data_IF_338495726782
#
_entry.id   IF_338495726782
#
_cell.length_a   1.000
_cell.length_b   1.000
_cell.length_c   1.000
_cell.angle_alpha   90.00
_cell.angle_beta   90.00
_cell.angle_gamma   90.00
#
_symmetry.space_group_name_H-M   'P 1'
#
loop_
_entity.id
_entity.type
_entity.pdbx_description
1 polymer ?
#
# COMPACT_ATOMS: atom_id res chain seq x y z
N UNK A 1 -30.12 -3.55 13.80
CA UNK A 1 -30.93 -2.21 13.11
C UNK A 1 -32.40 -2.34 13.22
N UNK A 2 -32.78 -3.11 12.19
CA UNK A 2 -34.42 -3.70 12.06
C UNK A 2 -35.63 -3.66 12.95
N UNK A 3 -34.43 -5.16 13.89
CA UNK A 3 -35.07 -5.82 15.04
C UNK A 3 -34.99 -4.59 15.66
N UNK A 4 -34.61 -3.38 16.03
CA UNK A 4 -35.00 -2.50 16.75
C UNK A 4 -35.09 -1.66 16.34
N UNK A 5 -36.58 -1.45 15.57
CA UNK A 5 -37.35 -0.51 15.35
C UNK A 5 -36.54 0.92 14.76
N UNK A 6 -35.17 0.48 13.81
CA UNK A 6 -34.73 1.91 12.99
C UNK A 6 -34.61 0.96 11.73
N UNK A 7 -35.53 1.96 10.62
CA UNK A 7 -34.79 1.89 9.82
C UNK A 7 -33.50 1.67 9.34
N UNK A 8 -33.10 0.70 8.18
CA UNK A 8 -31.55 0.67 7.46
C UNK A 8 -31.59 0.35 6.17
N UNK A 9 -31.04 1.13 5.48
CA UNK A 9 -30.30 -0.20 4.10
C UNK A 9 -28.98 -0.43 4.05
N UNK A 10 -28.41 -1.79 3.95
CA UNK A 10 -27.61 -2.06 3.36
C UNK A 10 -26.51 -0.96 2.48
N UNK A 11 -25.04 -1.04 2.80
CA UNK A 11 -24.31 -0.05 1.52
C UNK A 11 -24.27 -1.25 0.39
N UNK A 12 -24.70 -1.21 -0.59
CA UNK A 12 -24.00 -1.63 -1.51
C UNK A 12 -22.71 -1.43 -1.93
N UNK A 13 -21.95 -2.44 -1.30
CA UNK A 13 -20.59 -3.08 -1.64
C UNK A 13 -19.69 -2.99 -3.03
N UNK A 14 -20.69 -3.23 -3.97
CA UNK A 14 -19.77 -2.85 -5.68
C UNK A 14 -20.32 -1.61 -5.85
N UNK A 15 -19.75 -0.14 -5.06
CA UNK A 15 -19.92 1.04 -5.42
C UNK A 15 -18.27 1.47 -5.76
N UNK A 16 -18.33 2.50 -6.69
CA UNK A 16 -16.95 2.29 -7.38
C UNK A 16 -16.35 2.77 -5.90
N UNK A 17 -16.64 3.76 -5.52
CA UNK A 17 -15.81 4.34 -3.86
C UNK A 17 -15.28 3.75 -3.29
N UNK A 18 -16.04 2.27 -2.74
CA UNK A 18 -15.23 1.18 -2.22
C UNK A 18 -14.72 0.36 -2.33
N UNK A 19 -14.48 -0.07 -4.19
CA UNK A 19 -14.02 -0.52 -4.68
C UNK A 19 -12.28 -0.61 -4.70
N UNK A 20 -12.04 0.82 -4.43
CA UNK A 20 -10.50 1.67 -4.63
C UNK A 20 -9.86 0.74 -5.95
N UNK A 21 -10.39 -0.09 -6.52
CA UNK A 21 -9.05 -0.42 -7.86
C UNK A 21 -9.40 0.55 -8.61
N UNK A 22 -8.60 1.23 -9.20
CA UNK A 22 -8.40 1.87 -10.83
C UNK A 22 -9.36 0.61 -11.69
N UNK A 23 -10.35 1.50 -12.37
CA UNK A 23 -10.55 0.93 -13.17
C UNK A 23 -10.19 0.90 -14.45
N UNK A 24 -9.15 -0.19 -14.30
CA UNK A 24 -8.46 -0.60 -15.59
C UNK A 24 -7.19 -1.69 -15.40
N UNK A 25 -6.95 -2.39 -15.57
CA UNK A 25 -6.00 -3.29 -16.33
C UNK A 25 -4.46 -2.38 -15.99
N UNK A 26 -4.13 -2.21 -14.53
CA UNK A 26 -2.29 -2.38 -14.55
C UNK A 26 -1.89 -3.79 -14.73
N UNK A 27 -1.86 -4.32 -16.33
CA UNK A 27 -1.68 -5.63 -16.33
C UNK A 27 -0.38 -5.73 -17.07
N UNK A 28 0.82 -4.14 -16.77
CA UNK A 28 2.10 -4.39 -17.10
C UNK A 28 3.17 -5.03 -16.13
N UNK A 29 3.67 -5.47 -16.66
CA UNK A 29 5.22 -6.39 -16.13
C UNK A 29 5.54 -5.45 -15.66
N UNK A 30 6.74 -5.54 -13.92
CA UNK A 30 7.16 -4.17 -13.65
C UNK A 30 8.45 -3.77 -14.67
N UNK A 31 8.72 -4.55 -16.04
CA UNK A 31 10.14 -3.88 -16.97
C UNK A 31 9.30 -3.02 -18.01
N UNK A 32 7.76 -3.61 -18.49
CA UNK A 32 7.45 -2.80 -19.16
C UNK A 32 6.58 -1.55 -18.29
N UNK A 33 6.25 -1.34 -17.25
CA UNK A 33 5.84 0.20 -16.98
C UNK A 33 6.92 0.75 -16.31
N UNK A 34 7.88 0.02 -16.24
CA UNK A 34 9.42 1.03 -16.06
C UNK A 34 9.60 1.88 -17.62
N UNK A 35 10.02 0.83 -18.69
CA UNK A 35 9.87 1.49 -19.94
C UNK A 35 8.91 2.73 -20.34
N UNK A 36 7.55 2.53 -19.90
CA UNK A 36 6.57 3.08 -20.10
C UNK A 36 6.21 4.45 -19.23
N UNK A 37 6.65 4.14 -18.11
CA UNK A 37 6.40 5.21 -16.71
C UNK A 37 7.44 5.81 -16.14
N UNK A 38 8.87 5.47 -15.57
CA UNK A 38 9.99 5.05 -15.12
C UNK A 38 9.69 4.48 -14.08
N UNK A 39 9.79 5.73 -12.98
CA UNK A 39 9.28 5.54 -11.82
C UNK A 39 7.84 5.73 -11.25
N UNK A 40 6.91 6.14 -12.20
CA UNK A 40 5.75 6.38 -12.19
C UNK A 40 5.46 7.92 -11.62
N UNK A 41 6.13 8.63 -10.93
CA UNK A 41 5.76 9.86 -10.76
C UNK A 41 4.98 11.20 -11.69
N UNK A 42 5.32 11.46 -12.88
CA UNK A 42 4.87 11.66 -13.68
C UNK A 42 3.73 11.62 -14.09
N UNK A 43 3.49 9.99 -13.87
CA UNK A 43 1.90 9.19 -14.16
C UNK A 43 0.63 9.72 -12.34
N UNK A 44 1.56 9.42 -11.95
CA UNK A 44 0.63 9.94 -10.27
C UNK A 44 0.24 11.20 -10.08
N UNK A 45 1.26 11.92 -10.57
CA UNK A 45 1.26 13.52 -10.50
C UNK A 45 0.20 13.80 -11.89
N UNK A 46 -0.30 13.12 -13.02
CA UNK A 46 -0.78 13.40 -13.83
C UNK A 46 -2.94 12.76 -12.92
N UNK A 47 -2.62 11.66 -12.13
CA UNK A 47 -3.92 10.91 -12.02
C UNK A 47 -4.54 11.97 -10.90
N UNK A 48 -3.38 13.09 -10.16
CA UNK A 48 -3.87 13.78 -9.19
C UNK A 48 -4.83 14.82 -9.45
N UNK A 49 -4.64 15.46 -11.29
CA UNK A 49 -5.76 15.81 -11.41
C UNK A 49 -6.72 15.54 -12.20
N UNK A 50 -6.73 14.37 -12.31
CA UNK A 50 -8.22 13.47 -12.66
C UNK A 50 -9.20 14.02 -11.59
N UNK A 51 -10.44 13.76 -11.96
CA UNK A 51 -11.76 13.93 -11.13
C UNK A 51 -12.34 12.93 -9.97
N UNK A 52 -12.07 12.47 -8.47
CA UNK A 52 -12.13 11.74 -7.75
C UNK A 52 -14.07 11.60 -7.83
N UNK A 53 -14.80 10.99 -8.87
CA UNK A 53 -15.53 10.64 -9.57
C UNK A 53 -16.05 9.53 -8.37
N UNK A 54 -15.38 8.93 -7.76
CA UNK A 54 -16.06 8.35 -6.84
C UNK A 54 -17.08 8.77 -5.40
N UNK A 55 -18.26 8.96 -5.73
CA UNK A 55 -18.95 9.36 -4.85
C UNK A 55 -19.41 8.51 -3.91
N UNK A 56 -18.90 8.46 -2.64
CA UNK A 56 -19.78 7.38 -2.02
C UNK A 56 -21.13 7.82 -1.46
N UNK A 57 -21.77 6.66 -1.95
CA UNK A 57 -23.46 6.99 -1.33
C UNK A 57 -23.39 5.72 -0.57
N UNK A 58 -24.10 7.38 0.71
CA UNK A 58 -24.56 6.22 1.92
C UNK A 58 -25.92 6.48 1.75
N UNK A 59 -26.69 5.11 1.45
CA UNK A 59 -28.11 5.45 1.76
C UNK A 59 -29.37 5.86 3.12
N UNK A 60 -28.42 5.28 3.87
CA UNK A 60 -28.67 5.85 5.13
C UNK A 60 -28.63 7.31 5.70
N UNK A 61 -27.94 8.26 4.83
CA UNK A 61 -28.22 9.70 5.69
C UNK A 61 -29.05 10.09 5.52
N UNK A 62 -30.41 10.24 4.81
CA UNK A 62 -31.94 11.08 4.35
C UNK A 62 -32.54 10.05 6.21
N UNK A 63 -31.94 8.66 6.32
CA UNK A 63 -33.03 7.95 7.70
C UNK A 63 -32.37 8.79 8.59
N UNK A 64 -31.11 8.97 9.09
CA UNK A 64 -30.51 9.67 10.23
C UNK A 64 -30.61 10.89 10.23
N UNK A 65 -30.90 12.07 9.05
CA UNK A 65 -30.71 13.36 8.99
C UNK A 65 -32.88 13.53 9.18
N UNK A 66 -33.24 12.26 9.47
CA UNK A 66 -34.95 13.09 9.66
C UNK A 66 -34.84 12.36 10.81
N UNK A 67 -34.13 11.92 12.08
CA UNK A 67 -34.23 11.49 13.51
C UNK A 67 -34.32 12.48 13.81
N UNK A 68 -34.91 12.97 15.19
CA UNK A 68 -34.69 13.68 16.25
C UNK A 68 -33.56 13.97 17.51
N UNK A 69 -32.81 14.11 17.73
CA UNK A 69 -31.45 14.45 18.57
C UNK A 69 -31.68 13.13 19.60
N UNK A 70 -32.21 12.58 20.04
CA UNK A 70 -32.27 11.74 21.40
C UNK A 70 -32.37 10.11 20.02
N UNK A 71 -33.29 10.35 19.12
CA UNK A 71 -33.51 9.73 18.30
C UNK A 71 -32.16 8.71 17.53
N UNK A 72 -31.51 10.00 17.27
CA UNK A 72 -30.27 9.63 16.48
C UNK A 72 -29.23 9.33 17.38
N UNK A 73 -29.22 9.65 18.82
CA UNK A 73 -28.32 9.28 19.99
C UNK A 73 -28.27 7.82 19.91
N UNK A 74 -29.78 7.09 19.89
CA UNK A 74 -30.54 5.97 20.21
C UNK A 74 -29.95 4.90 18.78
N UNK A 75 -29.98 5.66 17.72
CA UNK A 75 -29.71 5.06 16.54
C UNK A 75 -28.68 4.74 16.36
N UNK A 76 -27.23 5.69 17.00
CA UNK A 76 -25.85 5.42 16.53
C UNK A 76 -25.17 4.86 17.25
N UNK A 77 -25.96 4.66 19.30
CA UNK A 77 -25.76 3.98 20.20
C UNK A 77 -25.82 1.88 19.39
N UNK A 78 -27.28 2.02 18.51
CA UNK A 78 -27.01 0.43 18.62
C UNK A 78 -26.37 0.41 17.47
N UNK A 79 -25.92 1.23 16.44
CA UNK A 79 -24.87 0.84 15.45
C UNK A 79 -23.67 0.48 16.17
N UNK A 80 -23.39 0.92 17.46
CA UNK A 80 -22.29 0.56 17.30
C UNK A 80 -22.31 -1.13 18.30
N UNK A 81 -23.51 -1.37 18.69
CA UNK A 81 -23.70 -2.72 19.33
C UNK A 81 -23.98 -3.51 17.94
N UNK A 82 -24.51 -3.28 17.06
CA UNK A 82 -24.22 -4.13 15.20
C UNK A 82 -23.09 -3.95 15.11
N UNK A 83 -22.30 -3.14 15.41
CA UNK A 83 -20.66 -3.07 14.75
C UNK A 83 -19.76 -4.12 15.42
N UNK A 84 -19.90 -4.38 16.72
CA UNK A 84 -19.32 -5.03 17.81
C UNK A 84 -19.75 -6.60 17.39
N UNK A 85 -21.12 -6.80 17.24
CA UNK A 85 -21.61 -8.51 17.32
C UNK A 85 -20.82 -8.62 15.64
N UNK A 86 -21.40 -7.74 14.84
CA UNK A 86 -20.62 -8.30 13.62
C UNK A 86 -18.76 -8.65 13.58
N UNK A 87 -18.56 -7.64 14.75
CA UNK A 87 -17.16 -8.08 14.83
C UNK A 87 -16.33 -9.12 15.21
N UNK A 88 -17.64 -9.58 16.77
CA UNK A 88 -17.35 -10.72 17.09
C UNK A 88 -18.21 -11.93 16.59
N UNK A 89 -19.07 -12.18 15.50
CA UNK A 89 -19.59 -12.98 14.85
C UNK A 89 -18.84 -13.50 13.27
N UNK A 90 -18.18 -12.89 12.98
CA UNK A 90 -18.04 -12.66 11.36
C UNK A 90 -16.23 -13.31 11.59
N UNK A 91 -16.27 -13.98 10.83
CA UNK A 91 -14.49 -14.66 10.84
C UNK A 91 -13.71 -13.88 10.21
N UNK A 92 -12.98 -13.07 10.71
CA UNK A 92 -12.39 -12.52 9.78
C UNK A 92 -10.67 -12.72 9.75
N UNK A 93 -10.32 -13.48 8.77
CA UNK A 93 -9.01 -13.95 8.46
C UNK A 93 -7.91 -13.10 8.60
N UNK A 94 -8.09 -11.62 7.94
CA UNK A 94 -7.21 -10.45 7.99
C UNK A 94 -6.60 -9.98 9.12
N UNK A 95 -7.89 -9.38 10.02
CA UNK A 95 -7.50 -8.85 11.36
C UNK A 95 -6.79 -9.74 12.24
N UNK A 96 -5.96 -8.60 12.51
CA UNK A 96 -5.61 -9.47 13.93
C UNK A 96 -6.58 -9.46 15.19
N UNK A 97 -6.32 -10.37 16.30
CA UNK A 97 -7.29 -10.85 17.52
C UNK A 97 -7.18 -9.57 17.68
N UNK A 98 -8.51 -9.17 18.66
CA UNK A 98 -8.72 -7.82 19.07
C UNK A 98 -7.49 -7.92 20.67
N UNK A 99 -6.54 -7.46 20.54
CA UNK A 99 -5.68 -7.10 21.45
C UNK A 99 -5.78 -6.47 22.45
N UNK A 100 -6.12 -7.11 23.88
CA UNK A 100 -6.42 -6.63 24.78
C UNK A 100 -5.14 -6.12 25.72
N UNK A 101 -5.05 -4.86 26.47
CA UNK A 101 -4.28 -4.18 27.60
C UNK A 101 -3.20 -5.33 28.27
N UNK A 102 -2.25 -5.73 27.79
CA UNK A 102 -1.62 -6.82 28.99
C UNK A 102 -1.27 -8.17 27.87
N UNK A 103 -1.81 -8.09 26.45
CA UNK A 103 -1.83 -9.64 25.67
C UNK A 103 -0.52 -9.59 25.16
N UNK A 104 -0.06 -10.50 25.11
CA UNK A 104 1.55 -10.60 24.06
C UNK A 104 1.21 -9.99 22.24
N UNK A 105 2.32 -9.56 22.25
CA UNK A 105 2.00 -9.35 20.43
C UNK A 105 1.84 -10.55 19.37
N UNK A 106 0.93 -10.43 19.07
CA UNK A 106 0.46 -11.39 17.94
C UNK A 106 1.45 -12.57 16.75
N UNK A 107 1.43 -13.25 16.40
CA UNK A 107 2.04 -14.19 15.87
C UNK A 107 2.25 -12.90 14.80
N UNK A 108 1.43 -12.45 13.93
CA UNK A 108 1.53 -11.63 12.83
C UNK A 108 2.49 -9.97 12.78
N UNK A 109 2.21 -10.08 14.33
CA UNK A 109 2.40 -8.18 14.75
C UNK A 109 4.11 -8.87 14.69
N UNK A 110 4.52 -9.72 15.77
CA UNK A 110 5.57 -10.54 16.01
C UNK A 110 6.43 -10.78 14.46
N UNK A 111 5.84 -11.89 13.23
CA UNK A 111 6.90 -11.57 12.31
C UNK A 111 7.00 -10.27 11.58
N UNK A 112 5.84 -9.16 11.54
CA UNK A 112 5.86 -8.49 10.79
C UNK A 112 7.41 -7.17 11.01
N UNK A 113 7.62 -6.71 12.59
CA UNK A 113 8.76 -6.61 13.08
C UNK A 113 9.76 -7.29 12.69
N UNK A 114 9.70 -8.68 12.87
CA UNK A 114 10.75 -9.24 12.23
C UNK A 114 11.65 -9.24 10.84
N UNK A 115 10.53 -8.82 9.84
CA UNK A 115 10.88 -9.14 8.83
C UNK A 115 10.88 -7.30 8.24
N UNK A 116 10.44 -6.36 9.38
CA UNK A 116 11.42 -4.88 9.08
C UNK A 116 12.88 -4.98 9.77
N UNK A 117 13.11 -5.66 10.90
CA UNK A 117 14.71 -6.10 11.12
C UNK A 117 15.82 -7.00 10.56
N UNK A 118 14.83 -7.65 9.25
CA UNK A 118 15.83 -7.89 8.41
C UNK A 118 15.55 -7.03 7.21
N UNK A 119 14.97 -6.48 6.86
CA UNK A 119 14.89 -5.07 6.02
C UNK A 119 16.21 -4.11 6.09
N UNK A 120 16.05 -3.77 7.50
CA UNK A 120 17.09 -3.06 8.15
C UNK A 120 18.64 -3.84 7.97
N UNK A 121 18.83 -5.24 8.66
CA UNK A 121 19.89 -5.73 8.20
C UNK A 121 20.06 -5.93 6.78
N UNK A 122 19.55 -6.04 5.72
CA UNK A 122 19.79 -5.81 4.56
C UNK A 122 20.75 -4.92 3.89
N UNK A 123 19.80 -3.71 4.10
CA UNK A 123 20.78 -2.39 4.34
C UNK A 123 21.74 -1.48 4.97
N UNK A 124 22.21 -2.72 6.04
CA UNK A 124 23.14 -2.51 6.67
C UNK A 124 24.75 -3.12 5.95
N UNK A 125 23.91 -4.35 5.36
CA UNK A 125 24.89 -4.87 5.08
C UNK A 125 26.49 -4.42 4.36
N UNK A 126 27.29 -4.74 4.60
CA UNK A 126 28.80 -4.19 3.73
C UNK A 126 28.69 -4.70 2.27
N UNK A 127 28.39 -5.41 1.97
CA UNK A 127 28.27 -5.96 0.55
C UNK A 127 27.02 -5.37 -0.36
N UNK A 128 25.77 -4.84 0.64
CA UNK A 128 24.95 -4.00 -0.66
C UNK A 128 25.02 -2.54 -0.18
N UNK A 129 25.69 -1.90 0.82
CA UNK A 129 26.29 -0.35 0.99
C UNK A 129 27.86 -0.59 0.19
N UNK A 130 28.69 -1.26 -0.47
CA UNK A 130 29.51 -0.70 -1.18
C UNK A 130 29.25 -1.34 -2.92
N UNK A 131 28.03 -2.33 -2.85
CA UNK A 131 27.16 -1.88 -4.27
C UNK A 131 26.30 -0.54 -4.18
N UNK A 132 25.87 -0.19 -3.45
CA UNK A 132 25.41 1.40 -3.62
C UNK A 132 25.98 2.61 -3.82
N UNK A 133 27.44 2.57 -3.07
CA UNK A 133 28.22 3.42 -3.41
C UNK A 133 29.09 3.29 -4.64
N UNK A 134 28.95 2.23 -5.63
CA UNK A 134 29.47 1.97 -6.75
C UNK A 134 28.49 2.52 -7.46
N UNK A 135 26.78 1.94 -7.30
CA UNK A 135 25.78 2.95 -8.11
C UNK A 135 25.99 4.30 -8.17
N UNK A 136 25.83 4.72 -6.93
CA UNK A 136 26.00 6.20 -6.82
C UNK A 136 26.96 7.16 -7.66
N UNK A 137 27.95 6.39 -7.28
CA UNK A 137 29.39 7.43 -8.67
C UNK A 137 28.90 7.10 -9.79
N UNK A 138 28.15 5.59 -10.75
CA UNK A 138 27.84 5.87 -11.63
C UNK A 138 26.88 6.65 -12.33
N UNK A 139 25.46 6.78 -11.36
CA UNK A 139 24.49 8.12 -11.46
C UNK A 139 25.31 9.46 -11.32
N UNK A 140 26.11 9.75 -10.54
CA UNK A 140 26.90 10.84 -10.79
C UNK A 140 27.62 10.94 -11.86
N UNK A 141 28.09 10.48 -12.98
CA UNK A 141 28.96 10.24 -13.87
C UNK A 141 27.14 10.13 -15.35
N UNK A 142 26.42 9.76 -14.74
CA UNK A 142 25.12 10.60 -15.35
C UNK A 142 24.58 11.63 -15.43
N UNK A 143 25.13 12.35 -14.26
CA UNK A 143 24.77 13.49 -14.16
C UNK A 143 23.84 13.67 -12.62
N UNK A 144 23.45 12.64 -11.87
CA UNK A 144 22.71 12.87 -11.05
C UNK A 144 23.32 12.25 -9.54
N UNK A 145 23.14 13.03 -8.64
CA UNK A 145 23.70 12.94 -7.36
C UNK A 145 23.02 12.10 -6.14
N UNK A 146 23.06 11.45 -6.28
CA UNK A 146 21.91 10.42 -5.70
C UNK A 146 22.84 9.41 -4.87
N UNK A 147 22.26 9.04 -3.12
CA UNK A 147 23.17 8.68 -2.34
C UNK A 147 22.77 7.04 -2.36
N UNK A 148 21.63 6.76 -2.65
CA UNK A 148 20.81 4.98 -3.12
C UNK A 148 19.94 5.08 -3.78
N UNK A 149 19.37 4.16 -4.68
CA UNK A 149 18.05 3.84 -5.50
C UNK A 149 17.38 4.12 -4.83
N UNK A 150 17.08 4.17 -3.35
CA UNK A 150 16.19 4.43 -2.86
C UNK A 150 15.26 5.60 -3.03
N UNK A 151 16.86 6.88 -3.22
CA UNK A 151 16.81 8.09 -3.44
C UNK A 151 16.30 8.72 -5.01
N UNK A 152 16.23 7.75 -5.75
CA UNK A 152 15.96 8.09 -7.34
C UNK A 152 13.99 8.45 -7.59
N UNK A 153 13.39 7.66 -6.95
CA UNK A 153 11.79 7.97 -6.94
C UNK A 153 11.83 9.63 -6.09
N UNK A 154 12.41 9.82 -4.96
CA UNK A 154 12.17 10.68 -4.07
C UNK A 154 12.49 12.37 -4.94
N UNK A 155 13.97 11.41 -5.51
CA UNK A 155 14.34 13.20 -6.69
C UNK A 155 13.48 13.43 -7.59
N UNK A 156 12.60 12.39 -8.28
CA UNK A 156 11.65 12.39 -9.02
C UNK A 156 10.09 13.39 -8.76
N UNK A 157 9.78 12.94 -7.19
CA UNK A 157 8.85 12.99 -6.64
C UNK A 157 9.15 14.23 -6.57
N UNK A 158 10.30 14.98 -5.83
CA UNK A 158 10.53 16.54 -5.78
C UNK A 158 10.29 17.20 -6.99
N UNK A 159 10.31 16.81 -7.88
CA UNK A 159 10.21 17.30 -8.97
C UNK A 159 8.66 17.73 -9.65
N UNK A 160 7.97 15.94 -9.03
CA UNK A 160 6.57 16.65 -9.86
C UNK A 160 5.41 17.54 -8.66
N UNK A 161 6.19 17.51 -7.63
CA UNK A 161 5.38 18.62 -6.47
C UNK A 161 4.74 19.68 -6.66
N UNK A 162 6.15 20.55 -7.83
CA UNK A 162 5.00 21.45 -8.09
C UNK A 162 3.64 21.80 -8.94
N UNK A 163 3.83 20.80 -9.96
CA UNK A 163 2.78 20.61 -10.52
C UNK A 163 1.65 19.95 -9.82
N UNK A 164 1.90 18.74 -9.23
CA UNK A 164 0.74 18.81 -8.37
C UNK A 164 -0.07 19.81 -7.22
N UNK A 165 0.91 20.74 -6.68
CA UNK A 165 0.44 21.97 -5.84
C UNK A 165 -0.40 22.98 -6.98
N UNK A 166 -0.67 22.34 -8.13
CA UNK A 166 -1.53 23.17 -8.99
C UNK A 166 -2.72 22.61 -9.53
N UNK A 167 -2.77 21.53 -8.61
CA UNK A 167 -4.24 20.46 -8.87
C UNK A 167 -5.67 21.25 -8.93
N UNK A 168 -5.73 22.40 -8.17
CA UNK A 168 -7.07 23.21 -7.85
C UNK A 168 -7.13 24.00 -9.32
N UNK A 169 -5.97 24.68 -9.87
CA UNK A 169 -6.21 25.12 -10.91
C UNK A 169 -6.50 23.92 -12.38
N UNK A 170 -6.86 22.86 -12.38
CA UNK A 170 -7.29 21.82 -13.27
C UNK A 170 -5.92 22.09 -14.20
N UNK A 171 -6.41 20.96 -15.54
CA UNK A 171 -5.09 20.30 -16.31
C UNK A 171 -5.54 21.06 -17.14
N UNK A 172 -4.34 22.37 -17.09
CA UNK A 172 -4.50 22.89 -18.36
C UNK A 172 -3.55 22.59 -19.56
N UNK A 173 -3.07 23.35 -20.83
CA UNK A 173 -1.96 22.77 -21.81
C UNK A 173 -0.68 23.13 -20.64
N UNK A 174 -0.66 24.09 -20.33
CA UNK A 174 0.83 23.86 -19.35
C UNK A 174 1.14 23.09 -18.27
N UNK A 175 -0.06 22.51 -18.28
CA UNK A 175 -0.05 21.72 -16.78
C UNK A 175 0.29 20.16 -17.37
N UNK A 176 -0.02 20.25 -18.42
CA UNK A 176 0.22 18.89 -19.25
C UNK A 176 1.42 19.25 -19.87
N UNK A 177 2.00 20.09 -20.74
CA UNK A 177 3.47 20.09 -21.09
C UNK A 177 4.42 19.85 -20.16
N UNK A 178 4.08 20.38 -18.59
CA UNK A 178 5.12 20.81 -17.82
C UNK A 178 5.20 19.15 -17.49
N UNK A 179 3.85 18.20 -17.13
CA UNK A 179 3.38 16.97 -16.83
C UNK A 179 4.60 16.19 -18.11
N UNK A 180 4.31 15.79 -19.26
CA UNK A 180 5.35 15.58 -20.57
C UNK A 180 6.63 15.81 -20.30
N UNK A 181 7.43 16.88 -20.34
CA UNK A 181 8.75 17.21 -19.86
C UNK A 181 9.33 16.64 -18.47
N UNK A 182 8.16 16.20 -17.63
CA UNK A 182 8.53 15.39 -16.37
C UNK A 182 8.84 14.42 -16.71
N UNK A 183 7.55 13.67 -17.40
CA UNK A 183 7.62 12.65 -17.84
C UNK A 183 9.01 11.64 -18.93
N UNK A 184 9.19 12.62 -19.86
CA UNK A 184 10.70 12.67 -20.28
C UNK A 184 12.07 12.19 -19.34
N UNK A 185 11.90 13.47 -18.35
CA UNK A 185 13.30 13.47 -17.83
C UNK A 185 12.85 12.32 -16.49
N UNK A 186 12.15 11.66 -16.11
CA UNK A 186 11.82 10.77 -15.43
C UNK A 186 12.24 9.87 -16.00
N UNK A 187 12.05 9.55 -17.36
CA UNK A 187 12.41 8.23 -18.14
C UNK A 187 14.17 8.52 -18.37
N UNK A 188 14.37 9.29 -18.39
CA UNK A 188 16.13 9.61 -18.44
C UNK A 188 16.69 9.23 -17.01
N UNK A 189 16.66 9.68 -15.93
CA UNK A 189 17.07 8.78 -14.74
C UNK A 189 16.52 8.06 -15.02
N UNK A 190 15.33 7.17 -14.98
CA UNK A 190 14.97 5.31 -14.77
C UNK A 190 15.69 4.88 -15.66
N UNK A 191 16.25 4.95 -16.86
CA UNK A 191 17.17 4.25 -17.66
C UNK A 191 18.45 4.69 -17.50
N UNK A 192 19.50 5.44 -16.47
CA UNK A 192 20.18 5.85 -15.92
C UNK A 192 20.32 5.16 -14.69
N UNK A 193 19.44 5.12 -13.94
CA UNK A 193 19.49 4.31 -12.82
C UNK A 193 19.65 2.71 -12.68
N UNK A 194 18.57 1.95 -13.98
CA UNK A 194 18.52 0.57 -14.50
C UNK A 194 19.95 0.24 -14.94
N UNK A 195 20.37 0.93 -15.98
CA UNK A 195 21.81 0.96 -16.24
C UNK A 195 22.53 0.54 -15.07
N UNK A 196 22.63 1.24 -14.23
CA UNK A 196 24.07 1.50 -13.39
C UNK A 196 23.61 0.46 -12.36
N UNK A 197 22.76 -0.19 -12.32
CA UNK A 197 21.92 -1.05 -11.41
C UNK A 197 22.57 -2.86 -11.67
N UNK A 198 21.77 -2.58 -13.53
CA UNK A 198 22.02 -4.03 -13.91
C UNK A 198 24.10 -4.04 -14.20
N UNK A 199 24.36 -2.95 -14.47
CA UNK A 199 26.04 -3.37 -14.69
C UNK A 199 26.82 -3.85 -13.37
N UNK A 200 26.34 -3.36 -12.22
CA UNK A 200 26.71 -3.63 -10.84
C UNK A 200 26.35 -4.71 -10.10
N UNK A 201 25.17 -5.48 -10.95
CA UNK A 201 24.63 -6.81 -9.96
C UNK A 201 23.77 -6.15 -8.78
N UNK A 202 23.32 -5.02 -8.74
CA UNK A 202 23.26 -4.26 -7.10
C UNK A 202 22.06 -5.49 -6.88
N UNK A 203 20.56 -5.49 -7.57
CA UNK A 203 19.34 -6.15 -7.56
C UNK A 203 20.35 -8.11 -7.12
N UNK A 204 20.78 -8.02 -7.75
CA UNK A 204 21.60 -9.69 -7.15
C UNK A 204 21.97 -9.44 -5.81
N UNK A 205 23.03 -8.76 -5.46
CA UNK A 205 23.83 -8.42 -4.38
C UNK A 205 22.68 -8.25 -3.19
N UNK A 206 21.45 -7.53 -3.15
CA UNK A 206 20.60 -7.11 -2.46
C UNK A 206 19.87 -8.22 -1.91
N UNK A 207 19.38 -9.17 -3.16
CA UNK A 207 18.58 -10.41 -3.37
C UNK A 207 19.49 -11.82 -2.31
N UNK A 208 21.04 -11.52 -2.65
CA UNK A 208 21.23 -12.77 -2.23
C UNK A 208 21.60 -12.47 -0.64
N UNK A 209 21.92 -11.43 -0.42
CA UNK A 209 22.06 -10.80 1.26
C UNK A 209 20.39 -11.29 1.79
N UNK A 210 19.73 -10.66 1.61
CA UNK A 210 18.14 -10.87 2.02
C UNK A 210 17.94 -12.69 1.94
N UNK A 211 18.45 -13.26 0.94
CA UNK A 211 17.33 -14.86 0.81
C UNK A 211 18.95 -15.49 2.14
N UNK A 212 19.89 -14.87 2.19
CA UNK A 212 20.62 -15.30 3.34
C UNK A 212 20.25 -15.41 4.89
N UNK A 213 20.03 -14.15 4.84
CA UNK A 213 19.55 -13.03 6.35
C UNK A 213 17.75 -14.17 6.31
N UNK A 214 16.94 -14.06 5.77
CA UNK A 214 15.66 -14.68 5.79
C UNK A 214 15.84 -15.82 5.86
N UNK A 215 16.92 -16.98 5.11
CA UNK A 215 17.11 -18.57 5.08
C UNK A 215 17.41 -18.31 7.23
N UNK A 216 18.56 -18.20 7.73
CA UNK A 216 18.77 -17.93 8.60
C UNK A 216 17.71 -17.72 9.82
N UNK A 217 16.55 -16.51 9.81
CA UNK A 217 15.62 -16.47 10.15
C UNK A 217 14.73 -17.80 10.60
N UNK A 218 14.28 -18.40 9.26
CA UNK A 218 13.68 -19.60 9.23
C UNK A 218 14.56 -20.63 10.18
N UNK A 219 15.58 -20.86 9.97
CA UNK A 219 16.24 -22.02 10.28
C UNK A 219 16.00 -21.75 11.81
N UNK A 220 15.91 -20.50 12.72
CA UNK A 220 16.24 -20.18 14.01
C UNK A 220 14.42 -19.98 14.30
N UNK A 221 13.39 -19.51 13.59
CA UNK A 221 12.04 -19.24 13.99
C UNK A 221 11.03 -20.14 13.43
N UNK A 222 11.97 -21.20 12.37
CA UNK A 222 10.52 -21.42 11.35
C UNK A 222 9.47 -22.49 11.99
N UNK A 223 8.90 -23.15 13.07
CA UNK A 223 8.18 -23.34 13.95
C UNK A 223 7.09 -22.44 14.63
N UNK A 224 7.60 -21.16 14.69
CA UNK A 224 6.54 -20.08 15.08
C UNK A 224 6.09 -19.69 13.88
N UNK A 225 6.71 -19.29 12.91
CA UNK A 225 6.01 -19.12 11.25
C UNK A 225 5.01 -20.05 10.74
N UNK A 226 5.18 -21.28 10.73
CA UNK A 226 4.39 -22.70 11.12
C UNK A 226 3.40 -22.39 11.88
N UNK A 227 3.79 -21.95 12.96
CA UNK A 227 2.08 -22.23 13.99
C UNK A 227 1.37 -20.55 13.10
N UNK A 228 1.77 -19.55 12.77
CA UNK A 228 1.05 -18.91 12.30
C UNK A 228 0.47 -18.95 11.00
N UNK A 229 1.27 -19.55 10.26
CA UNK A 229 0.25 -20.33 8.79
C UNK A 229 -0.28 -21.43 9.42
N UNK A 230 -0.89 -21.58 10.51
CA UNK A 230 -1.18 -22.60 10.61
C UNK A 230 -3.01 -21.91 11.22
N UNK A 231 -2.58 -20.96 12.31
CA UNK A 231 -3.69 -19.84 12.75
C UNK A 231 -4.79 -19.37 11.23
N UNK A 232 -4.11 -18.96 10.73
CA UNK A 232 -4.41 -18.61 9.35
C UNK A 232 -5.44 -19.05 9.08
N UNK A 233 -5.00 -20.69 8.66
CA UNK A 233 -5.37 -21.45 7.60
C UNK A 233 -6.69 -21.89 8.27
N UNK A 234 -6.73 -21.94 9.74
CA UNK A 234 -8.01 -22.17 10.28
C UNK A 234 -8.89 -21.04 10.81
N UNK A 235 -8.11 -19.78 10.04
CA UNK A 235 -9.34 -18.85 10.28
C UNK A 235 -9.82 -18.32 8.99
N UNK A 236 -8.80 -19.31 7.71
CA UNK A 236 -9.63 -18.99 6.29
C UNK A 236 -10.91 -20.42 6.13
N UNK A 237 -10.59 -21.06 6.93
CA UNK A 237 -11.68 -22.36 6.96
C UNK A 237 -12.80 -21.80 7.38
N UNK A 238 -12.68 -21.43 8.81
CA UNK A 238 -13.57 -20.74 9.50
C UNK A 238 -15.18 -19.85 8.60
N UNK A 239 -13.91 -18.69 8.04
CA UNK A 239 -14.60 -18.53 7.17
C UNK A 239 -15.33 -18.30 5.66
N UNK A 240 -14.71 -19.17 5.15
CA UNK A 240 -15.11 -20.24 4.14
C UNK A 240 -16.64 -20.86 4.51
N UNK A 241 -16.17 -21.61 5.91
CA UNK A 241 -17.25 -22.14 6.26
C UNK A 241 -18.41 -21.32 6.66
N UNK A 242 -18.53 -20.13 7.10
CA UNK A 242 -19.42 -18.79 7.47
C UNK A 242 -19.99 -18.29 6.07
N UNK A 243 -19.36 -18.43 4.69
CA UNK A 243 -19.30 -18.30 3.42
C UNK A 243 -20.56 -18.84 2.99
N UNK A 244 -20.24 -20.29 3.43
CA UNK A 244 -21.53 -21.34 2.46
C UNK A 244 -22.59 -21.58 3.46
N UNK A 245 -22.82 -20.83 4.37
CA UNK A 245 -23.66 -21.07 5.36
C UNK A 245 -25.05 -19.89 5.42
#
# INVERSE_FOLDING_TARGET
>A
MRSEGFDYVPIDVTQPALLSTPVGPMLLTEDEFRDQYGYGAAFNARLAFEPMTATFINPNVDIVEALGESEREAYNAQMRVCRRLLQETLPNPFDPPLQREGDEPSLQLWLMEQLALIDEAVGKDPRVLAAEDSWSRCMASEGYDLASPADAYEFIAEQAAPIVARVSEGLTDEIEEALQDLQVYELQVSDADWKCAEELELDETMRTVRFELETKFLEENGDRVALLAAEKEAALEAYRDFLDN
#
